data_IF_678215548386
#
_entry.id   IF_678215548386
#
_cell.length_a   1.000
_cell.length_b   1.000
_cell.length_c   1.000
_cell.angle_alpha   90.00
_cell.angle_beta   90.00
_cell.angle_gamma   90.00
#
_symmetry.space_group_name_H-M   'P 1'
#
loop_
_entity.id
_entity.type
_entity.pdbx_description
1 polymer ?
#
# COMPACT_ATOMS: atom_id res chain seq x y z
N UNK A 1 -20.85 4.82 20.87
CA UNK A 1 -20.44 6.32 21.83
C UNK A 1 -18.96 5.00 21.81
N UNK A 2 -17.80 5.81 21.25
CA UNK A 2 -16.61 5.12 20.73
C UNK A 2 -16.02 5.58 22.58
N UNK A 3 -15.52 4.98 23.70
CA UNK A 3 -14.72 4.85 23.99
C UNK A 3 -13.36 5.10 24.11
N UNK A 4 -13.15 5.98 23.90
CA UNK A 4 -11.49 6.70 23.39
C UNK A 4 -10.41 5.58 24.70
N UNK A 5 -9.81 5.07 23.98
CA UNK A 5 -9.02 3.92 24.43
C UNK A 5 -7.18 4.01 24.26
N UNK A 6 -6.96 4.01 25.42
CA UNK A 6 -5.06 4.58 25.62
C UNK A 6 -4.12 4.05 23.97
N UNK A 7 -3.91 4.77 23.49
CA UNK A 7 -2.75 4.92 22.51
C UNK A 7 -1.42 4.17 22.75
N UNK A 8 -1.33 3.20 22.68
CA UNK A 8 0.31 2.57 22.80
C UNK A 8 0.72 2.33 21.51
N UNK A 9 2.00 3.79 21.40
CA UNK A 9 2.37 3.59 20.22
C UNK A 9 3.64 2.92 20.76
N UNK A 10 3.63 1.81 20.00
CA UNK A 10 4.64 1.10 20.04
C UNK A 10 5.82 1.05 18.70
N UNK A 11 7.07 1.65 19.47
CA UNK A 11 8.44 2.23 18.07
C UNK A 11 8.81 0.96 17.53
N UNK A 12 8.33 0.80 16.22
CA UNK A 12 8.96 0.12 15.12
C UNK A 12 10.95 0.12 15.60
N UNK A 13 11.22 -1.36 16.00
CA UNK A 13 12.52 -1.26 15.70
C UNK A 13 13.60 -1.08 14.35
N UNK A 14 14.20 -0.53 13.85
CA UNK A 14 14.65 -0.14 12.62
C UNK A 14 15.90 -1.00 12.71
N UNK A 15 16.08 -2.06 11.61
CA UNK A 15 17.19 -2.95 11.38
C UNK A 15 17.89 -2.27 10.35
N UNK A 16 19.10 -0.84 11.21
CA UNK A 16 19.79 -0.99 9.60
C UNK A 16 20.58 -2.34 9.46
N UNK A 17 20.69 -2.36 8.19
CA UNK A 17 21.75 -3.23 7.59
C UNK A 17 22.30 -2.60 6.20
N UNK A 18 23.82 -2.07 6.68
CA UNK A 18 24.57 -1.52 6.06
C UNK A 18 24.45 -1.28 4.51
N UNK A 19 24.78 -0.09 3.97
CA UNK A 19 25.73 -0.19 2.52
C UNK A 19 25.01 0.04 1.55
N UNK A 20 24.69 1.02 1.11
CA UNK A 20 24.00 1.78 -0.37
C UNK A 20 23.42 3.38 -0.14
N UNK A 21 23.52 4.13 -0.21
CA UNK A 21 23.24 5.67 0.67
C UNK A 21 21.90 5.65 -1.24
N UNK A 22 20.74 5.15 -0.76
CA UNK A 22 19.31 5.15 -1.13
C UNK A 22 18.44 6.00 -0.13
N UNK A 23 18.56 6.99 0.08
CA UNK A 23 17.65 7.67 1.02
C UNK A 23 16.04 7.12 0.55
N UNK A 24 15.77 6.12 1.39
CA UNK A 24 14.81 5.31 1.18
C UNK A 24 13.61 6.56 2.06
N UNK A 25 13.14 7.40 1.28
CA UNK A 25 11.85 7.94 1.49
C UNK A 25 11.09 6.80 2.86
N UNK A 26 11.23 7.79 3.94
CA UNK A 26 10.42 6.65 5.41
C UNK A 26 9.02 6.73 4.84
N UNK A 27 8.69 4.78 4.48
CA UNK A 27 7.76 4.94 4.18
C UNK A 27 6.17 5.14 5.19
N UNK A 28 5.56 6.27 5.12
CA UNK A 28 4.76 6.36 6.57
C UNK A 28 3.56 5.75 6.13
N UNK A 29 3.20 4.36 6.92
CA UNK A 29 2.17 3.56 7.18
C UNK A 29 1.58 4.02 8.44
N UNK A 30 0.36 4.06 7.90
CA UNK A 30 -0.86 4.75 9.18
C UNK A 30 -0.70 3.76 10.26
N UNK A 31 -1.01 3.85 11.75
CA UNK A 31 -0.71 3.32 12.53
C UNK A 31 -2.86 2.62 12.49
N UNK A 32 -2.42 0.85 12.82
CA UNK A 32 -3.65 0.76 12.79
C UNK A 32 -4.41 0.95 14.36
N UNK A 33 -5.78 1.14 13.93
CA UNK A 33 -6.75 1.70 15.26
C UNK A 33 -7.04 -0.35 15.95
N UNK A 34 -6.60 0.04 17.44
CA UNK A 34 -7.41 -1.03 17.80
C UNK A 34 -8.82 -0.85 18.57
N UNK A 35 -9.69 -1.77 18.76
CA UNK A 35 -10.76 -2.15 19.70
C UNK A 35 -10.72 -2.97 20.49
N UNK A 36 -10.68 -2.91 21.84
CA UNK A 36 -9.94 -4.06 22.92
C UNK A 36 -10.93 -4.51 23.93
N UNK A 37 -12.15 -4.73 23.50
CA UNK A 37 -12.95 -5.33 23.84
C UNK A 37 -13.15 -6.76 25.12
N UNK A 38 -12.18 -7.47 24.67
CA UNK A 38 -11.40 -8.84 25.32
C UNK A 38 -10.26 -8.73 25.57
N UNK A 39 -9.99 -9.83 26.67
CA UNK A 39 -8.05 -9.69 26.90
C UNK A 39 -7.60 -10.20 25.61
N UNK A 40 -6.12 -9.96 25.35
CA UNK A 40 -5.62 -10.03 24.18
C UNK A 40 -4.84 -11.24 24.51
N UNK A 41 -5.03 -12.65 23.80
CA UNK A 41 -4.39 -13.36 23.80
C UNK A 41 -2.60 -13.57 23.01
N UNK A 42 -2.06 -14.86 23.12
CA UNK A 42 -0.66 -14.73 22.60
C UNK A 42 -1.00 -15.23 21.24
N UNK A 43 -2.52 -15.34 20.53
CA UNK A 43 -2.81 -15.94 19.31
C UNK A 43 -3.09 -14.40 18.52
N UNK A 44 -4.20 -13.42 19.18
CA UNK A 44 -4.69 -12.60 18.95
C UNK A 44 -3.64 -11.60 18.71
N UNK A 45 -2.55 -11.55 19.70
CA UNK A 45 -0.97 -10.58 19.04
C UNK A 45 -0.83 -10.91 17.95
N UNK A 46 -0.49 -12.50 17.82
CA UNK A 46 0.48 -12.81 16.70
C UNK A 46 -0.45 -12.81 15.49
N UNK A 47 -1.81 -12.44 15.40
CA UNK A 47 -2.35 -11.73 13.73
C UNK A 47 -2.55 -10.51 13.90
N UNK A 48 -2.42 -9.79 15.22
CA UNK A 48 -1.87 -8.46 15.32
C UNK A 48 -0.66 -8.22 14.05
N UNK A 49 0.04 -8.69 14.90
CA UNK A 49 1.29 -8.54 14.22
C UNK A 49 1.30 -8.67 12.69
N UNK A 50 0.94 -10.08 12.10
CA UNK A 50 0.36 -10.32 10.74
C UNK A 50 0.03 -9.42 10.14
N UNK A 51 -0.89 -8.92 10.76
CA UNK A 51 -1.86 -7.44 9.68
C UNK A 51 -0.72 -6.39 9.56
N UNK A 52 -0.24 -5.99 10.72
CA UNK A 52 0.70 -4.95 10.66
C UNK A 52 2.31 -4.91 9.34
N UNK A 53 2.63 -6.14 9.76
CA UNK A 53 3.39 -6.16 8.65
C UNK A 53 3.25 -6.79 7.29
N UNK A 54 1.86 -7.00 7.26
CA UNK A 54 0.78 -6.96 5.55
C UNK A 54 0.83 -5.30 5.21
N UNK A 55 0.10 -4.78 6.12
CA UNK A 55 0.09 -3.18 5.62
C UNK A 55 1.84 -2.57 5.52
N UNK A 56 2.75 -3.02 6.08
CA UNK A 56 4.13 -2.67 5.51
C UNK A 56 3.89 -2.94 4.53
N UNK A 57 4.11 -4.16 4.17
CA UNK A 57 3.95 -4.91 2.69
C UNK A 57 2.83 -3.85 1.44
N UNK A 58 1.88 -3.34 1.76
CA UNK A 58 0.79 -3.01 0.79
C UNK A 58 1.45 -1.62 0.59
N UNK A 59 1.99 -1.21 1.76
CA UNK A 59 2.33 0.42 1.24
C UNK A 59 3.60 0.46 0.75
N UNK A 60 4.84 -0.75 1.30
CA UNK A 60 5.67 -0.54 0.33
C UNK A 60 5.91 -0.84 -0.87
N UNK A 61 4.86 -1.66 -1.57
CA UNK A 61 4.10 -2.18 -2.46
C UNK A 61 3.54 -0.62 -3.74
N UNK A 62 3.04 0.10 -2.83
CA UNK A 62 2.28 1.40 -2.95
C UNK A 62 3.35 2.11 -3.84
N UNK A 63 4.33 2.36 -2.72
CA UNK A 63 5.72 3.09 -2.83
C UNK A 63 6.48 3.06 -4.75
N UNK A 64 6.98 1.18 -4.25
CA UNK A 64 7.58 0.76 -5.61
C UNK A 64 6.71 1.14 -6.79
N UNK A 65 5.45 1.16 -6.95
CA UNK A 65 4.87 1.43 -8.31
C UNK A 65 4.61 2.94 -8.45
N UNK A 66 4.13 3.54 -7.18
CA UNK A 66 4.30 5.50 -7.61
C UNK A 66 5.85 5.52 -8.23
N UNK A 67 6.69 5.54 -7.78
CA UNK A 67 8.12 5.74 -7.80
C UNK A 67 8.30 4.97 -9.79
N UNK A 68 7.55 3.91 -9.97
CA UNK A 68 7.98 3.78 -11.06
C UNK A 68 7.05 4.24 -12.13
N UNK A 69 5.53 4.31 -11.89
CA UNK A 69 4.58 5.38 -12.52
C UNK A 69 5.45 6.60 -12.92
N UNK A 70 5.84 6.98 -11.84
CA UNK A 70 6.24 8.63 -11.59
C UNK A 70 7.78 8.84 -12.86
N UNK A 71 8.48 7.60 -12.95
CA UNK A 71 9.67 7.38 -14.19
C UNK A 71 9.09 7.26 -15.29
N UNK A 72 8.42 6.57 -15.63
CA UNK A 72 7.37 6.06 -16.73
C UNK A 72 6.76 7.46 -17.34
N UNK A 73 6.34 8.26 -16.65
CA UNK A 73 5.48 9.75 -16.78
C UNK A 73 6.51 10.37 -17.46
N UNK A 74 7.62 10.77 -16.57
CA UNK A 74 8.79 11.33 -17.36
C UNK A 74 9.04 10.94 -18.40
N UNK A 75 9.39 9.73 -18.87
CA UNK A 75 10.16 9.41 -19.61
C UNK A 75 9.08 9.58 -21.35
N UNK A 76 7.73 9.28 -21.12
CA UNK A 76 6.90 9.64 -21.65
C UNK A 76 7.04 10.76 -22.10
N UNK A 77 6.62 12.20 -21.22
CA UNK A 77 6.78 13.51 -21.57
C UNK A 77 8.16 13.98 -21.98
N UNK A 78 9.60 13.02 -22.14
CA UNK A 78 10.88 13.65 -23.00
C UNK A 78 10.43 12.57 -24.48
N UNK A 79 9.88 11.42 -24.39
CA UNK A 79 9.58 11.36 -25.73
C UNK A 79 8.32 12.12 -26.37
N UNK A 80 7.63 12.47 -25.46
CA UNK A 80 6.51 13.51 -26.37
C UNK A 80 6.93 14.57 -27.42
N UNK A 81 8.06 15.08 -26.15
CA UNK A 81 8.98 16.45 -26.58
C UNK A 81 9.45 16.09 -28.08
N UNK A 82 10.43 15.14 -28.18
CA UNK A 82 10.71 15.01 -29.65
C UNK A 82 10.20 14.62 -30.94
N UNK A 83 8.61 14.16 -30.12
CA UNK A 83 8.07 13.42 -31.11
C UNK A 83 7.03 14.27 -32.43
N UNK A 84 7.69 14.81 -33.17
CA UNK A 84 7.10 15.36 -34.16
C UNK A 84 5.47 15.22 -34.70
N UNK A 85 5.08 13.79 -35.36
CA UNK A 85 4.08 13.52 -35.96
C UNK A 85 2.78 12.93 -34.95
N UNK A 86 1.72 13.59 -35.25
CA UNK A 86 0.35 13.57 -34.55
C UNK A 86 0.05 11.69 -34.28
N UNK A 87 0.37 11.27 -35.16
CA UNK A 87 -0.10 9.88 -35.38
C UNK A 87 1.01 8.72 -34.11
N UNK A 88 1.90 9.30 -34.39
CA UNK A 88 3.24 8.71 -33.61
C UNK A 88 3.08 9.42 -31.86
N UNK A 89 2.44 10.94 -31.51
CA UNK A 89 2.21 10.77 -30.83
C UNK A 89 0.67 10.32 -29.52
N UNK A 90 0.30 10.19 -30.72
CA UNK A 90 -1.36 9.54 -29.70
C UNK A 90 -0.99 7.36 -29.92
N UNK A 91 0.96 7.08 -30.58
CA UNK A 91 0.63 5.63 -30.13
C UNK A 91 1.70 5.63 -28.84
N UNK A 92 2.15 6.61 -29.09
CA UNK A 92 3.09 7.30 -27.55
C UNK A 92 2.19 7.46 -26.51
N UNK A 93 1.16 7.70 -26.92
CA UNK A 93 0.03 7.65 -25.59
C UNK A 93 -0.21 6.46 -24.92
N UNK A 94 -0.89 6.06 -26.14
CA UNK A 94 -1.40 4.30 -26.28
C UNK A 94 -0.67 3.51 -25.30
N UNK A 95 0.84 3.20 -25.69
CA UNK A 95 1.75 2.09 -25.12
C UNK A 95 2.05 3.19 -23.49
N UNK A 96 2.07 4.12 -23.31
CA UNK A 96 2.22 4.81 -22.15
C UNK A 96 1.27 4.34 -21.25
N UNK A 97 -0.09 4.60 -21.35
CA UNK A 97 -1.60 4.37 -20.83
C UNK A 97 -1.94 3.23 -20.76
N UNK A 98 -1.65 1.90 -21.76
CA UNK A 98 -1.37 0.69 -21.34
C UNK A 98 -0.73 0.07 -20.00
N UNK A 99 0.48 0.28 -20.42
CA UNK A 99 1.97 -0.36 -19.12
C UNK A 99 2.04 0.96 -17.81
N UNK A 100 1.04 1.88 -17.65
CA UNK A 100 0.89 2.71 -15.89
C UNK A 100 -0.56 1.86 -16.13
N UNK A 101 -1.37 1.64 -16.95
CA UNK A 101 -2.47 0.78 -16.06
C UNK A 101 -2.47 -0.58 -16.05
N UNK A 102 -1.28 -1.24 -16.50
CA UNK A 102 -1.59 -2.88 -16.16
C UNK A 102 -0.74 -2.68 -14.81
N UNK A 103 0.54 -1.47 -14.54
CA UNK A 103 1.26 -1.80 -12.89
C UNK A 103 -0.33 -1.48 -12.25
N UNK A 104 -0.45 -0.45 -12.15
CA UNK A 104 -1.63 -0.10 -11.17
C UNK A 104 -2.33 -1.40 -11.09
N UNK A 105 -3.42 -2.40 -12.42
CA UNK A 105 -4.03 -3.33 -11.78
C UNK A 105 -3.19 -4.37 -11.36
N UNK A 106 -2.16 -4.72 -11.71
CA UNK A 106 -1.09 -5.48 -11.27
C UNK A 106 -0.71 -5.45 -9.29
N UNK A 107 -0.92 -4.03 -9.20
CA UNK A 107 -0.62 -3.66 -7.57
C UNK A 107 -2.17 -3.66 -6.70
N UNK A 108 -3.14 -3.24 -7.26
CA UNK A 108 -4.64 -3.53 -7.04
C UNK A 108 -4.98 -4.90 -7.00
N UNK A 109 -4.19 -6.10 -7.38
CA UNK A 109 -5.00 -7.49 -7.60
C UNK A 109 -3.77 -8.03 -5.99
N UNK A 110 -2.65 -7.38 -6.42
CA UNK A 110 -1.32 -8.07 -5.07
C UNK A 110 -1.73 -7.03 -3.51
N UNK A 111 -2.34 -6.47 -3.67
CA UNK A 111 -2.75 -5.44 -2.24
C UNK A 111 -4.56 -6.41 -1.85
N UNK A 112 -5.21 -6.69 -2.66
CA UNK A 112 -6.02 -6.82 -2.26
C UNK A 112 -6.12 -8.69 -1.88
N UNK A 113 -5.39 -9.47 -2.81
CA UNK A 113 -4.44 -10.48 -2.15
C UNK A 113 -3.91 -10.81 -0.92
N UNK A 114 -3.36 -10.05 -0.67
CA UNK A 114 -2.82 -9.74 0.79
C UNK A 114 -3.77 -9.06 1.93
N UNK A 115 -4.57 -8.53 1.72
CA UNK A 115 -5.45 -8.45 2.76
C UNK A 115 -6.75 -9.30 2.98
N UNK A 116 -7.34 -9.55 1.90
CA UNK A 116 -8.09 -11.31 2.36
C UNK A 116 -7.27 -12.19 2.35
N UNK A 117 -5.85 -12.56 2.30
CA UNK A 117 -5.50 -13.42 3.36
C UNK A 117 -5.53 -13.00 4.45
N UNK A 118 -5.06 -11.87 4.84
CA UNK A 118 -5.32 -11.11 6.68
C UNK A 118 -6.32 -11.13 7.34
N UNK A 119 -7.33 -10.68 6.49
CA UNK A 119 -8.85 -10.91 6.97
C UNK A 119 -9.28 -12.42 7.42
N UNK A 120 -9.05 -12.78 6.35
CA UNK A 120 -9.54 -14.36 6.27
C UNK A 120 -8.52 -15.49 7.68
N UNK A 121 -7.10 -14.72 7.92
CA UNK A 121 -6.35 -15.57 9.11
C UNK A 121 -7.29 -14.80 10.21
N UNK A 122 -7.53 -13.76 10.28
CA UNK A 122 -8.25 -13.00 11.58
C UNK A 122 -9.49 -13.63 11.80
N UNK A 123 -10.53 -13.83 11.17
CA UNK A 123 -11.55 -13.74 10.84
C UNK A 123 -11.61 -15.35 11.62
N UNK A 124 -10.90 -16.42 11.75
CA UNK A 124 -10.90 -17.78 11.96
C UNK A 124 -10.07 -17.78 13.35
N UNK A 125 -9.52 -16.62 13.70
CA UNK A 125 -8.93 -16.37 15.24
C UNK A 125 -10.05 -15.84 15.85
N UNK A 126 -10.88 -15.35 15.33
CA UNK A 126 -12.29 -14.58 16.03
C UNK A 126 -11.99 -12.84 16.32
N UNK A 127 -11.33 -11.95 15.10
CA UNK A 127 -10.54 -10.88 15.40
C UNK A 127 -11.10 -10.46 14.13
N UNK A 128 -12.25 -9.26 14.23
CA UNK A 128 -12.16 -8.85 13.43
C UNK A 128 -11.88 -7.06 12.55
N UNK A 129 -11.57 -7.46 11.10
CA UNK A 129 -10.59 -6.34 10.60
C UNK A 129 -11.69 -5.14 10.07
N UNK A 130 -10.83 -4.46 9.65
CA UNK A 130 -11.69 -2.76 8.87
C UNK A 130 -10.74 -2.60 8.25
N UNK A 131 -11.42 -2.79 6.56
CA UNK A 131 -10.47 -2.50 5.54
C UNK A 131 -11.38 -0.80 4.90
N UNK A 132 -10.46 -0.40 4.88
CA UNK A 132 -10.80 0.80 3.48
C UNK A 132 -10.20 1.03 2.60
N UNK A 133 -10.76 1.29 1.71
CA UNK A 133 -10.17 2.20 0.32
C UNK A 133 -9.52 3.29 0.43
N UNK A 134 -8.51 3.44 0.56
CA UNK A 134 -7.93 4.49 0.19
C UNK A 134 -7.96 5.37 -1.37
N UNK A 135 -6.99 6.55 -1.33
CA UNK A 135 -6.89 6.81 -3.20
C UNK A 135 -5.53 7.44 -3.26
N UNK A 136 -4.84 6.73 -3.72
CA UNK A 136 -3.49 6.66 -3.88
C UNK A 136 -3.19 7.09 -5.43
N UNK A 137 -2.14 8.38 -5.56
CA UNK A 137 -2.02 8.82 -6.90
C UNK A 137 -0.61 8.18 -7.37
N UNK A 138 -0.72 7.90 -9.02
CA UNK A 138 0.12 7.02 -9.62
C UNK A 138 0.51 8.22 -11.00
N UNK A 139 1.55 9.22 -10.96
CA UNK A 139 2.10 9.62 -11.90
C UNK A 139 0.47 10.70 -11.84
N UNK A 140 -0.11 10.87 -13.40
CA UNK A 140 -0.97 11.76 -14.07
C UNK A 140 -2.46 10.69 -13.98
N UNK A 141 -2.48 10.01 -12.90
CA UNK A 141 -4.05 9.37 -12.34
C UNK A 141 -4.42 8.54 -11.02
N UNK A 142 -5.03 8.22 -10.54
CA UNK A 142 -5.30 7.77 -9.61
C UNK A 142 -6.22 6.81 -9.31
N UNK A 143 -6.03 5.86 -7.90
CA UNK A 143 -6.35 4.41 -7.96
C UNK A 143 -6.57 4.06 -6.50
N UNK A 144 -7.71 3.12 -6.28
CA UNK A 144 -8.14 2.75 -4.99
C UNK A 144 -7.33 1.78 -4.58
N UNK A 145 -6.68 2.00 -3.65
CA UNK A 145 -5.79 0.57 -2.69
C UNK A 145 -6.74 0.14 -1.67
N UNK A 146 -6.82 -1.21 -0.72
CA UNK A 146 -7.66 -1.48 0.25
C UNK A 146 -6.50 -2.23 1.48
N UNK A 147 -5.85 -0.89 2.23
CA UNK A 147 -5.21 -1.34 3.36
C UNK A 147 -6.15 -1.49 4.95
N UNK A 148 -5.80 -2.36 5.68
CA UNK A 148 -6.22 -2.60 6.94
C UNK A 148 -6.04 -1.73 8.01
N UNK A 149 -6.98 -0.75 8.64
CA UNK A 149 -6.95 0.43 8.95
C UNK A 149 -7.57 -0.07 10.70
N UNK A 150 -8.48 -1.11 11.22
CA UNK A 150 -8.64 -1.33 12.73
C UNK A 150 -8.91 -2.98 12.51
N UNK A 151 -8.52 -3.22 14.11
CA UNK A 151 -8.84 -4.68 14.15
C UNK A 151 -9.30 -4.40 15.67
N UNK A 152 -10.05 -5.19 16.27
CA UNK A 152 -11.42 -5.33 17.07
C UNK A 152 -11.20 -7.30 17.45
N UNK A 153 -11.09 -7.05 18.98
CA UNK A 153 -11.15 -8.47 19.29
C UNK A 153 -11.96 -9.09 20.64
#
# INVERSE_FOLDING_TARGET
MFKKGLIIALFSVIMTMGMGTTVLAEINVPPVEYDTSKEMTAEIAAIIESIEKANVKIYTEIDKVQVKTNEMYKNYLEELKATQGEAQKVALWEKYDSKITEEIKNLDMKTQSITKKEVEKARIAGVTVEVVWITVKFADREAKIDPMVGVGW
#
